data_IF_139686811752
#
_entry.id   IF_139686811752
#
_cell.length_a   1.000
_cell.length_b   1.000
_cell.length_c   1.000
_cell.angle_alpha   90.00
_cell.angle_beta   90.00
_cell.angle_gamma   90.00
#
_symmetry.space_group_name_H-M   'P 1'
#
loop_
_entity.id
_entity.type
_entity.pdbx_description
1 polymer ?
#
# COMPACT_ATOMS: atom_id res chain seq x y z
N UNK A 1 -30.76 11.92 -8.69
CA UNK A 1 -30.08 10.02 -8.63
C UNK A 1 -29.52 10.12 -7.44
N UNK A 2 -29.19 10.61 -6.60
CA UNK A 2 -28.88 9.98 -4.89
C UNK A 2 -29.46 8.82 -4.98
N UNK A 3 -31.04 9.38 -4.60
CA UNK A 3 -32.66 8.29 -3.67
C UNK A 3 -32.40 7.39 -4.38
N UNK A 4 -32.50 7.39 -5.74
CA UNK A 4 -32.81 5.91 -6.50
C UNK A 4 -31.65 4.47 -5.91
N UNK A 5 -30.57 4.66 -5.78
CA UNK A 5 -29.92 3.94 -5.01
C UNK A 5 -29.86 4.05 -3.82
N UNK A 6 -30.11 5.12 -2.75
CA UNK A 6 -30.30 4.39 -1.23
C UNK A 6 -31.54 3.97 -0.82
N UNK A 7 -32.73 3.12 -2.00
CA UNK A 7 -34.04 3.57 -1.54
C UNK A 7 -33.75 2.11 -2.35
N UNK A 8 -33.37 1.37 -2.94
CA UNK A 8 -33.31 0.44 -4.04
C UNK A 8 -33.55 -0.38 -2.77
N UNK A 9 -34.10 -1.94 -2.57
CA UNK A 9 -33.79 -3.24 -1.83
C UNK A 9 -32.77 -4.10 -2.55
N UNK A 10 -32.85 -4.15 -3.82
CA UNK A 10 -31.99 -4.52 -4.32
C UNK A 10 -31.54 -4.46 -5.59
N UNK A 11 -30.20 -4.29 -5.66
CA UNK A 11 -29.60 -3.97 -7.55
C UNK A 11 -29.07 -5.10 -8.26
N UNK A 12 -29.74 -4.87 -9.22
CA UNK A 12 -29.08 -6.49 -10.23
C UNK A 12 -28.27 -5.73 -11.20
N UNK A 13 -27.16 -6.07 -11.46
CA UNK A 13 -26.27 -5.97 -11.98
C UNK A 13 -25.62 -6.83 -13.28
N UNK A 14 -25.81 -6.58 -14.58
CA UNK A 14 -25.81 -6.94 -15.77
C UNK A 14 -24.29 -6.98 -16.40
N UNK A 15 -24.02 -8.03 -16.45
CA UNK A 15 -22.63 -8.33 -17.10
C UNK A 15 -23.02 -9.17 -19.12
N UNK A 16 -23.58 -7.77 -19.61
CA UNK A 16 -23.91 -8.22 -21.26
C UNK A 16 -22.66 -9.23 -21.57
N UNK A 17 -21.48 -9.21 -21.19
CA UNK A 17 -20.11 -9.61 -22.11
C UNK A 17 -19.66 -10.24 -21.22
N UNK A 18 -19.96 -11.39 -20.21
CA UNK A 18 -19.84 -12.45 -19.12
C UNK A 18 -20.56 -13.47 -19.88
N UNK A 19 -19.54 -14.68 -20.09
CA UNK A 19 -20.49 -15.82 -20.57
C UNK A 19 -20.97 -16.99 -19.42
N UNK A 20 -21.60 -17.80 -19.31
CA UNK A 20 -22.16 -18.97 -18.37
C UNK A 20 -20.66 -19.54 -18.35
N UNK A 21 -19.68 -19.78 -19.45
CA UNK A 21 -18.48 -20.70 -19.17
C UNK A 21 -17.41 -19.64 -18.35
N UNK A 22 -17.12 -18.42 -18.67
CA UNK A 22 -16.81 -18.30 -17.63
C UNK A 22 -17.13 -18.36 -16.15
N UNK A 23 -17.89 -18.26 -16.05
CA UNK A 23 -18.78 -18.67 -14.58
C UNK A 23 -18.53 -19.59 -13.81
N UNK A 24 -18.47 -20.53 -15.21
CA UNK A 24 -18.89 -22.23 -14.38
C UNK A 24 -17.00 -22.30 -14.24
N UNK A 25 -15.39 -21.79 -15.21
CA UNK A 25 -14.88 -22.11 -15.14
C UNK A 25 -13.94 -21.41 -13.88
N UNK A 26 -14.36 -19.90 -13.64
CA UNK A 26 -14.07 -19.34 -12.44
C UNK A 26 -14.18 -20.14 -11.38
N UNK A 27 -15.44 -21.19 -10.52
CA UNK A 27 -15.43 -21.25 -9.84
C UNK A 27 -15.32 -22.94 -9.35
N UNK A 28 -14.13 -23.62 -10.49
CA UNK A 28 -13.76 -24.42 -10.54
C UNK A 28 -12.63 -24.69 -9.47
N UNK A 29 -12.54 -25.56 -8.32
CA UNK A 29 -11.69 -25.61 -7.52
C UNK A 29 -9.98 -25.82 -8.54
N UNK A 30 -9.66 -26.49 -9.50
CA UNK A 30 -8.77 -26.92 -10.16
C UNK A 30 -8.09 -25.54 -11.31
N UNK A 31 -7.05 -25.36 -10.28
CA UNK A 31 -5.88 -24.70 -11.65
C UNK A 31 -5.87 -25.13 -12.88
N UNK A 32 -6.15 -24.15 -13.74
CA UNK A 32 -6.50 -24.57 -15.27
C UNK A 32 -6.12 -22.39 -15.88
N UNK A 33 -5.59 -23.31 -17.49
CA UNK A 33 -5.30 -21.78 -18.02
C UNK A 33 -6.71 -21.05 -18.00
N UNK A 34 -7.62 -21.54 -17.87
CA UNK A 34 -9.47 -21.03 -18.29
C UNK A 34 -9.65 -20.94 -17.28
N UNK A 35 -9.15 -21.11 -15.80
CA UNK A 35 -9.69 -20.13 -14.67
C UNK A 35 -9.31 -18.94 -14.40
N UNK A 36 -7.79 -19.01 -15.02
CA UNK A 36 -7.23 -17.59 -15.11
C UNK A 36 -7.72 -16.84 -16.48
N UNK A 37 -7.74 -17.25 -17.50
CA UNK A 37 -8.75 -16.56 -18.42
C UNK A 37 -9.97 -16.09 -18.32
N UNK A 38 -11.31 -16.76 -17.29
CA UNK A 38 -11.86 -16.62 -16.58
C UNK A 38 -11.60 -15.23 -15.71
N UNK A 39 -10.91 -15.24 -15.15
CA UNK A 39 -11.07 -13.97 -13.98
C UNK A 39 -10.03 -13.04 -14.47
N UNK A 40 -9.65 -12.72 -16.28
CA UNK A 40 -9.23 -11.98 -16.95
C UNK A 40 -10.73 -11.35 -17.59
N UNK A 41 -11.72 -11.92 -18.44
CA UNK A 41 -12.81 -12.08 -18.77
C UNK A 41 -13.31 -10.86 -17.70
N UNK A 42 -13.96 -11.36 -16.40
CA UNK A 42 -14.68 -10.91 -15.45
C UNK A 42 -14.05 -9.25 -15.17
N UNK A 43 -13.15 -9.69 -15.26
CA UNK A 43 -12.48 -8.05 -14.81
C UNK A 43 -12.33 -6.81 -15.58
N UNK A 44 -12.58 -7.85 -17.47
CA UNK A 44 -11.96 -6.92 -18.47
C UNK A 44 -13.74 -6.54 -18.66
N UNK A 45 -15.07 -6.98 -17.64
CA UNK A 45 -16.16 -6.66 -18.88
C UNK A 45 -16.18 -5.21 -18.92
N UNK A 46 -17.11 -5.25 -19.81
CA UNK A 46 -18.02 -3.73 -20.21
C UNK A 46 -18.20 -3.10 -18.80
N UNK A 47 -18.92 -3.81 -17.92
CA UNK A 47 -19.50 -3.80 -16.63
C UNK A 47 -18.50 -2.63 -15.89
N UNK A 48 -17.59 -3.45 -15.63
CA UNK A 48 -16.48 -1.71 -14.79
C UNK A 48 -16.13 -0.95 -15.64
N UNK A 49 -16.42 -0.90 -16.99
CA UNK A 49 -16.48 0.23 -17.54
C UNK A 49 -17.08 1.65 -17.41
N UNK A 50 -18.36 1.11 -16.29
CA UNK A 50 -19.27 2.21 -16.15
C UNK A 50 -19.52 3.13 -15.27
N UNK A 51 -19.39 3.97 -14.91
CA UNK A 51 -19.29 5.20 -13.95
C UNK A 51 -19.96 4.81 -12.28
N UNK A 52 -21.78 4.46 -12.60
CA UNK A 52 -22.26 3.97 -11.89
C UNK A 52 -22.27 2.80 -10.94
N UNK A 53 -21.02 1.77 -11.49
CA UNK A 53 -20.90 0.26 -10.75
C UNK A 53 -20.27 0.66 -9.82
N UNK A 54 -19.43 1.82 -9.45
CA UNK A 54 -19.23 2.25 -8.00
C UNK A 54 -20.42 2.41 -6.86
N UNK A 55 -21.06 3.67 -6.86
CA UNK A 55 -22.45 3.54 -6.19
C UNK A 55 -23.41 3.13 -6.28
N UNK A 56 -23.80 2.49 -7.14
CA UNK A 56 -24.71 0.89 -7.49
C UNK A 56 -24.29 0.20 -6.89
N UNK A 57 -22.82 -0.11 -6.52
CA UNK A 57 -22.36 -1.27 -5.45
C UNK A 57 -22.77 -0.36 -4.35
N UNK A 58 -22.13 0.52 -3.81
CA UNK A 58 -21.62 0.87 -2.60
C UNK A 58 -23.21 1.22 -1.32
N UNK A 59 -24.08 2.13 -2.15
CA UNK A 59 -25.44 2.38 -1.78
C UNK A 59 -26.54 1.10 -1.84
N UNK A 60 -26.58 0.57 -2.62
CA UNK A 60 -27.56 -0.98 -2.77
C UNK A 60 -27.17 -1.53 -1.15
N UNK A 61 -28.33 -1.76 -1.17
CA UNK A 61 -28.62 -2.85 0.49
C UNK A 61 -28.09 -4.20 0.00
N UNK A 62 -28.41 -4.98 -1.21
CA UNK A 62 -28.49 -6.01 -1.70
C UNK A 62 -27.97 -5.43 -3.40
N UNK A 63 -26.69 -6.98 -3.66
CA UNK A 63 -26.36 -6.78 -4.84
C UNK A 63 -26.26 -7.89 -5.75
N UNK A 64 -26.82 -8.30 -6.91
CA UNK A 64 -27.16 -9.91 -7.28
C UNK A 64 -26.74 -9.73 -8.83
N UNK A 65 -26.24 -10.38 -9.57
CA UNK A 65 -25.76 -10.33 -11.33
C UNK A 65 -26.59 -11.31 -11.82
N UNK A 66 -26.50 -10.39 -13.14
CA UNK A 66 -27.09 -11.35 -14.08
C UNK A 66 -26.10 -11.55 -15.07
N UNK A 67 -25.98 -12.30 -15.54
CA UNK A 67 -24.56 -12.71 -16.94
C UNK A 67 -25.75 -12.12 -18.42
N UNK A 68 -24.49 -12.69 -19.36
CA UNK A 68 -25.24 -12.57 -21.11
C UNK A 68 -26.17 -13.21 -21.46
N UNK A 69 -26.35 -14.03 -20.69
CA UNK A 69 -27.82 -14.93 -20.81
C UNK A 69 -28.57 -14.73 -19.87
N UNK A 70 -29.05 -14.11 -19.54
CA UNK A 70 -30.13 -13.69 -18.58
C UNK A 70 -30.00 -14.80 -17.49
N UNK A 71 -28.61 -15.62 -17.60
CA UNK A 71 -28.70 -16.16 -15.87
C UNK A 71 -28.63 -15.67 -14.63
N UNK A 72 -30.05 -15.58 -14.29
CA UNK A 72 -29.70 -14.66 -12.51
C UNK A 72 -29.26 -15.29 -11.33
N UNK A 73 -28.19 -14.78 -10.41
CA UNK A 73 -27.77 -15.45 -9.14
C UNK A 73 -28.77 -15.04 -7.99
N UNK A 74 -29.23 -15.53 -7.50
CA UNK A 74 -30.28 -15.04 -6.52
C UNK A 74 -29.81 -14.87 -5.06
N UNK A 75 -29.01 -16.09 -5.34
CA UNK A 75 -28.06 -16.88 -3.76
C UNK A 75 -27.09 -16.65 -3.29
N UNK A 76 -26.23 -16.15 -4.58
CA UNK A 76 -24.70 -15.72 -5.03
C UNK A 76 -24.13 -14.75 -4.17
N UNK A 77 -23.67 -15.23 -2.54
CA UNK A 77 -23.25 -14.54 -1.74
C UNK A 77 -21.86 -13.83 -2.33
N UNK A 78 -21.52 -13.62 -3.41
CA UNK A 78 -20.31 -13.08 -4.21
C UNK A 78 -20.18 -12.25 -5.29
N UNK A 79 -20.84 -10.71 -4.74
CA UNK A 79 -21.03 -9.93 -5.50
C UNK A 79 -19.97 -9.58 -6.63
N UNK A 80 -20.51 -9.80 -8.14
CA UNK A 80 -19.31 -9.41 -9.02
C UNK A 80 -18.26 -10.63 -9.17
N UNK A 81 -18.12 -11.42 -8.21
CA UNK A 81 -17.67 -12.54 -8.59
C UNK A 81 -16.01 -12.60 -7.90
N UNK A 82 -16.36 -11.58 -7.04
CA UNK A 82 -14.91 -10.95 -6.46
C UNK A 82 -14.25 -11.66 -5.69
N UNK A 83 -14.60 -12.44 -5.04
CA UNK A 83 -14.16 -13.60 -3.70
C UNK A 83 -13.50 -14.54 -4.90
N UNK A 84 -14.00 -15.68 -5.52
CA UNK A 84 -13.53 -15.72 -6.43
C UNK A 84 -12.66 -15.89 -7.22
N UNK A 85 -12.83 -14.36 -7.76
CA UNK A 85 -11.59 -14.00 -9.25
C UNK A 85 -10.61 -13.81 -7.49
N UNK A 86 -10.68 -13.23 -6.35
CA UNK A 86 -9.96 -13.00 -5.01
C UNK A 86 -8.96 -14.28 -4.96
N UNK A 87 -9.35 -15.27 -4.97
CA UNK A 87 -9.09 -16.08 -4.67
C UNK A 87 -8.43 -16.85 -5.84
N UNK A 88 -9.09 -17.33 -6.84
CA UNK A 88 -8.19 -18.17 -8.13
C UNK A 88 -6.80 -16.59 -8.35
N UNK A 89 -6.86 -15.21 -8.24
CA UNK A 89 -5.68 -14.60 -8.39
C UNK A 89 -4.79 -15.17 -7.43
N UNK A 90 -4.96 -15.21 -5.64
CA UNK A 90 -4.00 -15.55 -4.80
C UNK A 90 -3.39 -16.96 -5.24
N UNK A 91 -3.82 -18.25 -5.91
CA UNK A 91 -3.64 -19.23 -6.39
C UNK A 91 -2.58 -19.34 -7.18
N UNK A 92 -3.12 -18.05 -8.09
CA UNK A 92 -1.33 -17.85 -9.44
C UNK A 92 -0.37 -17.23 -9.01
N UNK A 93 -0.67 -16.08 -8.02
CA UNK A 93 0.08 -15.59 -7.14
C UNK A 93 1.66 -16.24 -6.63
N UNK A 94 1.33 -17.38 -5.90
CA UNK A 94 2.12 -17.95 -5.28
C UNK A 94 2.96 -19.21 -6.16
N UNK A 95 2.62 -18.99 -7.65
CA UNK A 95 3.25 -19.58 -8.49
C UNK A 95 4.46 -19.06 -9.54
N UNK A 96 4.72 -17.48 -8.87
CA UNK A 96 5.15 -16.79 -9.98
C UNK A 96 6.35 -16.05 -8.65
N UNK A 97 7.58 -15.52 -9.05
CA UNK A 97 8.40 -14.95 -8.01
C UNK A 97 7.91 -13.74 -8.25
N UNK A 98 7.26 -13.08 -9.35
CA UNK A 98 7.16 -11.66 -9.37
C UNK A 98 5.35 -11.54 -9.47
N UNK A 99 4.91 -10.64 -8.99
CA UNK A 99 3.47 -10.78 -9.72
C UNK A 99 3.45 -9.74 -10.77
N UNK A 100 4.15 -8.82 -10.78
CA UNK A 100 4.40 -8.14 -12.24
C UNK A 100 4.12 -9.19 -13.18
N UNK A 101 4.98 -10.32 -13.19
CA UNK A 101 5.13 -11.48 -14.47
C UNK A 101 3.92 -11.53 -15.02
N UNK A 102 2.70 -12.20 -13.91
CA UNK A 102 1.24 -12.51 -14.23
C UNK A 102 0.44 -11.57 -14.39
N UNK A 103 0.58 -10.26 -14.16
CA UNK A 103 0.08 -8.55 -14.24
C UNK A 103 -0.16 -8.42 -15.38
N UNK A 104 1.34 -9.00 -16.09
CA UNK A 104 2.01 -8.78 -17.62
C UNK A 104 1.22 -10.02 -18.24
N UNK A 105 0.89 -10.79 -18.09
CA UNK A 105 0.08 -12.08 -18.71
C UNK A 105 -1.56 -11.94 -18.67
N UNK A 106 -1.51 -10.94 -17.62
CA UNK A 106 -3.23 -10.82 -18.03
C UNK A 106 -3.47 -9.56 -18.47
N UNK A 107 -2.89 -8.91 -19.08
CA UNK A 107 -2.78 -7.78 -19.62
C UNK A 107 -3.65 -6.52 -18.15
N UNK A 108 -3.40 -6.56 -17.07
CA UNK A 108 -3.62 -5.40 -16.29
C UNK A 108 -3.06 -4.18 -16.79
N UNK A 109 -3.82 -3.36 -16.41
CA UNK A 109 -3.73 -1.58 -17.06
C UNK A 109 -4.67 -1.71 -18.07
N UNK A 110 -5.18 -2.40 -19.01
CA UNK A 110 -6.36 -2.60 -20.18
C UNK A 110 -7.49 -2.03 -19.37
N UNK A 111 -7.96 -2.68 -18.28
CA UNK A 111 -9.06 -2.26 -17.73
C UNK A 111 -8.90 -2.71 -16.35
N UNK A 112 -9.78 -1.97 -15.58
CA UNK A 112 -10.33 -1.63 -13.60
C UNK A 112 -9.85 -3.18 -13.45
N UNK A 113 -9.03 -3.47 -12.35
CA UNK A 113 -8.74 -4.54 -11.46
C UNK A 113 -9.85 -4.76 -10.22
N UNK A 114 -10.74 -5.41 -10.50
CA UNK A 114 -11.75 -5.30 -9.69
C UNK A 114 -11.40 -5.86 -8.07
N UNK A 115 -10.57 -6.80 -8.21
CA UNK A 115 -10.23 -7.66 -6.82
C UNK A 115 -9.19 -7.35 -5.84
N UNK A 116 -8.85 -5.99 -6.34
CA UNK A 116 -8.23 -4.41 -5.25
C UNK A 116 -9.51 -4.30 -4.58
N UNK A 117 -10.34 -4.43 -4.30
CA UNK A 117 -11.07 -3.68 -3.92
C UNK A 117 -11.87 -4.80 -2.09
N UNK A 118 -11.49 -6.04 -2.48
CA UNK A 118 -11.47 -6.74 -1.66
C UNK A 118 -13.53 -7.17 -1.50
N UNK A 119 -13.10 -8.24 -1.21
CA UNK A 119 -14.93 -8.87 -0.84
C UNK A 119 -16.19 -7.62 -0.81
N UNK A 120 -17.13 -7.41 -1.32
CA UNK A 120 -17.76 -6.21 -0.83
C UNK A 120 -18.66 -6.24 0.41
N UNK A 121 -18.47 -8.13 0.72
CA UNK A 121 -19.63 -7.94 2.37
C UNK A 121 -18.65 -6.84 3.33
N UNK A 122 -17.04 -7.09 3.11
CA UNK A 122 -16.34 -6.36 4.57
C UNK A 122 -16.33 -4.79 4.01
N UNK A 123 -16.71 -4.07 3.20
CA UNK A 123 -16.68 -2.67 3.02
C UNK A 123 -17.93 -2.55 3.77
N UNK A 124 -19.55 -3.26 3.25
CA UNK A 124 -20.42 -2.83 4.07
C UNK A 124 -20.24 -3.42 5.63
N UNK A 125 -19.83 -4.18 5.71
CA UNK A 125 -19.27 -4.51 7.26
C UNK A 125 -18.85 -3.52 8.18
N UNK A 126 -18.26 -2.24 7.79
CA UNK A 126 -17.57 -1.06 8.31
C UNK A 126 -18.15 -0.58 8.62
N UNK A 127 -19.23 0.00 7.86
CA UNK A 127 -20.35 1.26 8.05
C UNK A 127 -19.73 2.44 7.52
N UNK A 128 -18.43 2.30 6.98
CA UNK A 128 -17.15 3.59 6.63
C UNK A 128 -16.80 3.22 4.80
N UNK A 129 -16.99 4.11 4.61
CA UNK A 129 -16.96 4.43 2.82
C UNK A 129 -14.82 4.58 2.57
N UNK A 130 -14.12 3.65 3.26
CA UNK A 130 -12.53 4.14 2.77
C UNK A 130 -12.99 5.14 1.09
N UNK A 131 -12.08 6.41 1.59
CA UNK A 131 -11.53 7.09 0.65
C UNK A 131 -10.79 6.35 -1.16
N UNK A 132 -10.05 5.28 -0.17
CA UNK A 132 -9.42 4.83 -1.24
C UNK A 132 -10.28 4.13 -2.18
N UNK A 133 -11.19 2.86 -1.96
CA UNK A 133 -12.61 2.26 -2.41
C UNK A 133 -13.48 3.19 -3.38
N UNK A 134 -13.53 5.00 -2.74
CA UNK A 134 -14.47 5.88 -3.71
C UNK A 134 -13.50 6.18 -4.87
N UNK A 135 -12.25 6.48 -4.89
CA UNK A 135 -11.47 7.05 -5.46
C UNK A 135 -11.16 5.88 -6.69
N UNK A 136 -10.94 5.15 -6.74
CA UNK A 136 -10.22 4.07 -7.38
C UNK A 136 -11.73 3.83 -8.20
N UNK A 137 -13.13 3.80 -8.10
CA UNK A 137 -14.20 3.88 -8.69
C UNK A 137 -14.87 5.30 -9.55
N UNK A 138 -13.82 6.18 -9.40
CA UNK A 138 -14.64 7.71 -9.62
C UNK A 138 -13.60 8.03 -10.99
N UNK A 139 -12.74 7.76 -11.45
CA UNK A 139 -11.58 7.83 -11.97
C UNK A 139 -12.25 7.47 -13.83
N UNK A 140 -13.44 7.88 -13.87
CA UNK A 140 -13.75 7.25 -15.49
C UNK A 140 -14.88 8.66 -15.89
N UNK A 141 -14.78 9.89 -15.13
CA UNK A 141 -15.54 10.69 -16.14
C UNK A 141 -15.04 12.17 -15.84
N UNK A 142 -15.18 13.17 -16.59
CA UNK A 142 -15.20 14.23 -17.24
C UNK A 142 -15.98 15.47 -16.33
N UNK A 143 -15.97 16.77 -16.70
CA UNK A 143 -16.22 18.08 -15.75
C UNK A 143 -16.66 17.61 -14.36
N UNK A 144 -16.45 18.44 -13.56
CA UNK A 144 -16.84 17.94 -12.04
C UNK A 144 -16.37 17.16 -11.19
N UNK A 145 -15.28 16.20 -11.48
CA UNK A 145 -14.36 15.56 -11.09
C UNK A 145 -13.90 15.73 -9.73
N UNK A 146 -13.21 16.95 -9.92
CA UNK A 146 -12.14 17.36 -8.94
C UNK A 146 -12.77 18.21 -7.85
N UNK A 147 -13.89 18.35 -7.89
CA UNK A 147 -15.21 18.96 -6.83
C UNK A 147 -15.67 17.88 -6.08
N UNK A 148 -15.76 16.84 -6.39
CA UNK A 148 -16.68 15.75 -6.08
C UNK A 148 -15.62 15.01 -5.54
N UNK A 149 -14.71 15.00 -6.02
CA UNK A 149 -13.68 14.01 -5.49
C UNK A 149 -12.58 14.22 -4.24
N UNK A 150 -12.60 16.01 -4.55
CA UNK A 150 -12.11 16.73 -2.66
C UNK A 150 -13.16 16.16 -1.64
N UNK A 151 -14.65 16.60 -2.55
CA UNK A 151 -15.73 16.73 -1.41
C UNK A 151 -15.84 15.17 -0.54
N UNK A 152 -15.48 14.44 -1.59
CA UNK A 152 -15.39 12.63 -0.64
C UNK A 152 -14.12 12.57 0.24
N UNK A 153 -13.38 12.79 -0.56
CA UNK A 153 -11.63 12.83 0.43
C UNK A 153 -12.27 13.63 2.07
N UNK A 154 -12.73 14.38 2.15
CA UNK A 154 -12.85 15.70 2.85
C UNK A 154 -14.22 15.09 4.02
N UNK A 155 -15.07 14.41 3.56
CA UNK A 155 -16.27 13.58 4.32
C UNK A 155 -15.59 12.07 5.21
N UNK A 156 -14.43 11.50 3.92
CA UNK A 156 -14.04 10.44 4.56
C UNK A 156 -12.81 10.77 5.72
N UNK A 157 -12.58 11.92 6.36
CA UNK A 157 -12.09 12.17 7.26
C UNK A 157 -12.51 12.53 8.53
N UNK A 158 -13.64 13.03 8.17
CA UNK A 158 -14.91 13.70 9.08
C UNK A 158 -15.34 12.38 9.79
N UNK A 159 -15.25 11.41 8.81
CA UNK A 159 -15.82 9.88 9.54
C UNK A 159 -14.38 9.28 10.24
N UNK A 160 -13.75 9.96 10.23
CA UNK A 160 -12.25 9.23 10.81
C UNK A 160 -11.32 8.46 10.23
N UNK A 161 -11.73 8.29 8.83
CA UNK A 161 -10.93 7.65 7.55
C UNK A 161 -9.50 8.63 7.52
N UNK A 162 -8.33 8.08 7.55
CA UNK A 162 -7.48 9.08 7.33
C UNK A 162 -6.29 8.35 6.24
N UNK A 163 -7.01 7.37 5.33
CA UNK A 163 -6.85 7.19 4.31
C UNK A 163 -6.77 8.60 2.84
N UNK A 164 -7.41 9.42 2.97
CA UNK A 164 -6.74 10.49 1.59
C UNK A 164 -5.36 11.75 2.42
N UNK A 165 -5.12 11.37 3.55
CA UNK A 165 -3.87 11.63 4.24
C UNK A 165 -2.45 11.10 3.55
N UNK A 166 -2.83 9.86 3.19
CA UNK A 166 -2.06 8.27 3.09
C UNK A 166 -1.53 8.23 1.61
N UNK A 167 -2.35 8.89 0.74
CA UNK A 167 -2.50 8.91 -0.77
C UNK A 167 -1.54 9.26 -1.40
N UNK A 168 -0.99 8.58 -2.24
CA UNK A 168 -0.11 9.82 -3.17
C UNK A 168 -0.91 10.56 -4.04
N UNK A 169 -0.31 11.77 -3.52
CA UNK A 169 -0.97 13.00 -4.60
C UNK A 169 -0.34 13.42 -5.52
N UNK A 170 -0.29 14.30 -6.53
CA UNK A 170 -0.23 15.09 -7.23
C UNK A 170 1.41 15.04 -7.32
N UNK A 171 2.21 14.47 -7.88
CA UNK A 171 3.62 15.01 -7.59
C UNK A 171 4.78 15.39 -8.78
N UNK A 172 4.20 16.34 -9.82
CA UNK A 172 4.40 17.21 -10.96
C UNK A 172 5.57 16.64 -11.51
N UNK A 173 6.91 17.65 -11.69
CA UNK A 173 7.66 17.72 -12.21
C UNK A 173 8.15 16.40 -11.89
N UNK A 174 8.60 15.82 -10.62
CA UNK A 174 9.59 15.60 -9.76
C UNK A 174 9.15 13.60 -10.46
N UNK A 175 8.16 13.55 -11.02
CA UNK A 175 7.97 12.16 -11.74
C UNK A 175 8.25 12.44 -12.87
N UNK A 176 8.87 11.12 -13.05
CA UNK A 176 9.88 10.77 -14.50
C UNK A 176 8.85 9.35 -14.77
N UNK A 177 8.17 8.51 -14.48
CA UNK A 177 7.10 7.69 -15.13
C UNK A 177 6.41 8.65 -16.34
N UNK A 178 6.72 8.47 -17.74
CA UNK A 178 6.57 9.19 -18.63
C UNK A 178 4.99 8.82 -18.73
N UNK A 179 4.63 9.78 -19.99
CA UNK A 179 2.63 10.30 -20.03
C UNK A 179 2.48 8.94 -20.33
N UNK A 180 2.93 7.81 -21.24
CA UNK A 180 2.17 7.36 -21.23
C UNK A 180 2.14 5.75 -20.48
N UNK A 181 2.77 5.94 -18.87
CA UNK A 181 2.50 5.58 -17.85
C UNK A 181 1.04 6.38 -16.57
N UNK A 182 0.59 7.31 -17.28
CA UNK A 182 -0.35 8.32 -16.35
C UNK A 182 -1.96 8.00 -17.20
N UNK A 183 -2.11 8.08 -18.51
CA UNK A 183 -3.30 7.31 -18.79
C UNK A 183 -3.92 6.33 -18.66
N UNK A 184 -3.01 5.22 -18.20
CA UNK A 184 -3.32 3.85 -18.03
C UNK A 184 -3.32 3.60 -16.38
N UNK A 185 -2.49 4.54 -16.15
CA UNK A 185 -1.85 4.03 -14.11
C UNK A 185 -2.91 5.02 -13.36
N UNK A 186 -3.76 5.97 -13.80
CA UNK A 186 -4.50 6.73 -13.24
C UNK A 186 -5.55 5.85 -12.62
N UNK A 187 -5.00 5.95 -10.79
CA UNK A 187 -6.14 5.62 -10.17
C UNK A 187 -6.57 4.04 -10.32
N UNK A 188 -6.12 2.92 -11.42
CA UNK A 188 -6.83 2.08 -11.55
C UNK A 188 -5.14 0.99 -11.41
N UNK A 189 -4.17 1.86 -10.70
CA UNK A 189 -2.95 1.18 -10.47
C UNK A 189 -2.97 0.82 -8.92
N UNK A 190 -2.16 -0.12 -8.46
CA UNK A 190 -2.56 -0.99 -7.66
C UNK A 190 -1.37 0.04 -6.20
N UNK A 191 -0.65 0.91 -6.82
CA UNK A 191 0.34 1.96 -5.85
C UNK A 191 -0.09 3.07 -4.92
N UNK A 192 -1.10 2.67 -4.95
CA UNK A 192 -2.01 3.74 -3.85
C UNK A 192 -2.82 2.49 -3.09
N UNK A 193 -3.11 1.46 -3.17
CA UNK A 193 -4.51 0.49 -2.83
C UNK A 193 -4.20 -0.64 -2.39
N UNK A 194 -2.90 -0.84 -1.83
CA UNK A 194 -2.74 -2.11 -1.03
C UNK A 194 -2.61 -1.97 0.50
N UNK A 195 -2.74 -0.81 1.28
CA UNK A 195 -2.98 -0.87 2.66
C UNK A 195 -4.18 -1.98 3.29
N UNK A 196 -5.35 -2.05 2.51
CA UNK A 196 -6.19 -2.67 2.59
C UNK A 196 -7.51 -2.16 3.43
N UNK A 197 -8.41 -3.12 4.16
CA UNK A 197 -9.37 -2.15 5.57
C UNK A 197 -9.06 -1.69 6.83
N UNK A 198 -9.60 -0.98 7.02
CA UNK A 198 -9.38 -0.49 8.41
C UNK A 198 -9.65 -1.38 9.56
N UNK A 199 -8.32 -1.78 10.23
CA UNK A 199 -8.53 -2.76 10.97
C UNK A 199 -8.83 -2.44 12.62
N UNK A 200 -8.56 -1.50 12.55
CA UNK A 200 -8.38 -0.54 13.70
C UNK A 200 -8.50 1.15 13.48
N UNK A 201 -9.28 1.73 14.29
CA UNK A 201 -9.17 3.76 13.89
C UNK A 201 -8.31 4.26 14.90
N UNK A 202 -8.27 5.34 13.93
CA UNK A 202 -7.11 6.34 15.00
C UNK A 202 -7.49 6.52 16.35
N UNK A 203 -6.70 6.29 17.12
CA UNK A 203 -6.79 6.59 19.38
C UNK A 203 -7.56 7.68 19.31
N UNK A 204 -6.78 8.29 18.86
CA UNK A 204 -6.81 10.31 18.82
C UNK A 204 -7.27 10.70 18.32
N UNK A 205 -8.32 10.08 17.21
CA UNK A 205 -8.92 10.48 15.97
C UNK A 205 -10.60 11.68 16.64
N UNK A 206 -10.91 11.37 17.68
CA UNK A 206 -11.99 11.93 18.53
C UNK A 206 -11.50 13.28 18.32
N UNK A 207 -10.20 14.12 18.58
CA UNK A 207 -9.82 15.21 19.17
C UNK A 207 -9.59 16.22 17.52
N UNK A 208 -9.57 15.23 16.73
CA UNK A 208 -9.41 15.79 14.97
C UNK A 208 -10.55 17.27 15.14
N UNK A 209 -10.13 17.91 14.46
CA UNK A 209 -11.24 19.24 14.09
C UNK A 209 -11.18 19.39 12.88
N UNK A 210 -11.77 20.05 12.09
CA UNK A 210 -12.05 20.25 10.46
C UNK A 210 -11.72 21.71 10.33
N UNK A 211 -11.66 22.82 9.70
CA UNK A 211 -11.90 23.93 9.06
C UNK A 211 -12.16 24.16 7.43
N UNK A 212 -13.63 23.96 7.53
CA UNK A 212 -14.30 23.93 6.15
C UNK A 212 -13.60 25.00 5.14
N UNK A 213 -14.12 26.11 5.79
CA UNK A 213 -13.26 27.09 4.81
C UNK A 213 -11.81 27.16 4.37
N UNK A 214 -11.15 26.93 5.14
CA UNK A 214 -9.36 26.70 4.65
C UNK A 214 -8.92 25.02 4.12
N UNK A 215 -10.24 24.24 4.05
CA UNK A 215 -9.80 22.93 4.08
C UNK A 215 -8.24 22.20 4.62
N UNK A 216 -8.39 22.54 6.09
CA UNK A 216 -7.69 22.26 6.97
C UNK A 216 -7.99 21.04 8.09
N UNK A 217 -7.17 20.00 8.21
CA UNK A 217 -7.42 19.27 9.57
C UNK A 217 -6.44 19.22 10.39
N UNK A 218 -6.82 19.42 11.95
CA UNK A 218 -5.96 19.53 13.05
C UNK A 218 -6.19 17.91 13.63
N UNK A 219 -5.11 17.67 13.65
CA UNK A 219 -4.62 16.06 14.19
C UNK A 219 -3.89 15.77 15.41
N UNK A 220 -4.16 15.01 15.90
CA UNK A 220 -3.29 14.34 17.35
C UNK A 220 -2.55 13.59 16.95
N UNK A 221 -1.14 13.60 16.86
CA UNK A 221 -0.52 12.50 16.40
C UNK A 221 0.71 12.32 17.25
N UNK A 222 1.54 11.34 17.29
CA UNK A 222 2.97 11.03 17.70
C UNK A 222 4.12 11.60 17.13
N UNK A 223 5.15 12.92 17.66
CA UNK A 223 6.13 12.97 16.88
C UNK A 223 7.01 11.66 17.20
N UNK A 224 7.97 11.58 15.67
CA UNK A 224 8.32 10.40 15.65
C UNK A 224 9.89 10.93 15.64
N UNK A 225 10.02 12.19 14.76
CA UNK A 225 11.59 12.80 14.88
C UNK A 225 11.29 13.55 13.43
N UNK A 226 12.39 13.94 13.18
CA UNK A 226 12.99 15.15 11.67
C UNK A 226 13.76 13.86 10.98
N UNK A 227 13.53 14.15 9.82
CA UNK A 227 14.32 13.42 8.63
C UNK A 227 16.26 13.75 8.42
N UNK A 228 16.65 13.50 9.04
CA UNK A 228 18.11 13.59 8.56
C UNK A 228 18.62 13.37 7.90
N UNK A 229 18.62 12.29 7.28
CA UNK A 229 19.50 11.44 6.35
C UNK A 229 18.24 11.07 4.88
N UNK A 230 18.39 10.77 4.00
CA UNK A 230 18.20 10.34 2.85
C UNK A 230 19.05 9.57 1.84
N UNK A 231 18.56 8.28 2.16
CA UNK A 231 19.31 6.95 0.98
C UNK A 231 18.95 7.80 -0.05
N UNK A 232 20.34 6.79 -0.93
CA UNK A 232 19.89 7.16 -2.76
C UNK A 232 18.90 6.04 -3.34
N UNK A 233 18.52 6.40 -3.98
CA UNK A 233 17.17 5.40 -4.05
C UNK A 233 18.39 4.95 -5.30
N UNK A 234 18.36 2.81 -4.89
CA UNK A 234 18.72 2.23 -5.57
C UNK A 234 18.02 1.90 -6.86
N UNK A 235 18.82 2.25 -7.93
CA UNK A 235 18.03 1.37 -9.38
C UNK A 235 18.87 0.30 -9.63
N UNK A 236 18.34 -0.69 -9.48
CA UNK A 236 18.82 -2.11 -9.75
C UNK A 236 18.27 -3.77 -9.96
N UNK A 237 18.45 -4.78 -9.14
CA UNK A 237 17.59 -5.60 -8.81
C UNK A 237 17.34 -5.58 -7.12
N UNK A 238 16.13 -6.21 -6.95
CA UNK A 238 15.74 -6.52 -5.46
C UNK A 238 16.88 -6.74 -4.39
N UNK A 239 17.44 -7.41 -5.33
CA UNK A 239 18.71 -7.44 -4.09
C UNK A 239 20.09 -6.78 -3.88
N UNK A 240 20.10 -6.09 -4.77
CA UNK A 240 20.57 -4.58 -4.73
C UNK A 240 19.97 -3.67 -4.00
N UNK A 241 18.92 -3.20 -4.03
CA UNK A 241 18.03 -2.65 -3.42
C UNK A 241 18.11 -3.11 -2.46
N UNK A 242 17.57 -4.52 -1.41
CA UNK A 242 18.42 -4.83 -0.10
C UNK A 242 19.46 -4.42 0.11
N UNK A 243 20.52 -5.23 -0.78
CA UNK A 243 22.05 -4.75 -0.09
C UNK A 243 22.42 -3.43 0.57
N UNK A 244 21.77 -2.28 -0.10
CA UNK A 244 22.18 -1.09 0.27
C UNK A 244 21.40 -0.44 1.40
N UNK A 245 19.99 -0.76 1.71
CA UNK A 245 19.28 -0.72 2.50
C UNK A 245 19.45 -1.19 3.72
N UNK A 246 20.20 -2.51 3.84
CA UNK A 246 20.72 -2.98 5.01
C UNK A 246 21.81 -2.55 5.28
N UNK A 247 23.14 -2.46 4.44
CA UNK A 247 23.84 -0.78 4.87
C UNK A 247 23.78 -0.22 5.20
N UNK A 248 22.90 0.89 5.09
CA UNK A 248 22.42 2.23 5.56
C UNK A 248 21.64 2.05 7.01
N UNK A 249 20.87 0.82 6.92
CA UNK A 249 20.24 0.20 8.16
C UNK A 249 21.34 0.06 9.44
N UNK A 250 22.66 -0.59 8.93
CA UNK A 250 23.09 -0.86 9.72
C UNK A 250 24.16 0.40 10.58
N UNK A 251 24.08 1.48 8.99
CA UNK A 251 24.98 2.39 9.73
C UNK A 251 24.51 3.40 10.72
N UNK A 252 22.81 3.26 10.28
CA UNK A 252 22.03 4.42 11.46
C UNK A 252 21.82 3.47 12.61
N UNK A 253 21.67 2.49 12.61
CA UNK A 253 21.01 1.35 13.82
C UNK A 253 22.25 1.39 14.79
N UNK A 254 22.94 0.40 13.86
CA UNK A 254 24.46 -0.04 14.94
C UNK A 254 24.14 -1.55 14.82
N UNK A 255 25.80 -1.95 15.28
CA UNK A 255 26.27 -3.50 15.07
C UNK A 255 25.34 -4.14 15.91
N UNK A 256 24.67 -3.69 16.91
CA UNK A 256 23.91 -4.79 17.88
C UNK A 256 22.73 -5.90 16.61
N UNK A 257 23.12 -7.06 17.26
CA UNK A 257 22.20 -7.97 16.08
C UNK A 257 20.19 -7.85 16.44
N UNK A 258 20.19 -7.30 17.63
CA UNK A 258 18.33 -6.82 18.16
C UNK A 258 18.29 -5.61 17.71
N UNK A 259 19.01 -4.97 17.86
CA UNK A 259 18.48 -3.35 17.00
C UNK A 259 18.97 -3.46 15.72
N UNK A 260 19.69 -4.06 14.96
CA UNK A 260 19.34 -4.14 13.42
C UNK A 260 18.47 -4.54 13.12
N UNK A 261 18.09 -6.12 13.51
CA UNK A 261 16.69 -7.04 13.28
C UNK A 261 15.35 -5.77 13.13
N UNK A 262 15.77 -5.35 14.55
CA UNK A 262 14.29 -4.33 14.25
C UNK A 262 14.14 -3.24 13.51
N UNK A 263 15.49 -2.49 13.17
CA UNK A 263 15.70 -1.67 11.88
C UNK A 263 15.15 -1.96 11.00
N UNK A 264 15.34 -3.47 10.34
CA UNK A 264 15.01 -4.29 9.21
C UNK A 264 13.66 -4.05 8.99
N UNK A 265 12.65 -4.73 10.26
CA UNK A 265 11.00 -4.64 10.37
C UNK A 265 10.89 -3.21 10.25
N UNK A 266 11.21 -1.98 10.46
CA UNK A 266 10.98 -0.90 9.92
C UNK A 266 11.20 -0.61 8.62
N UNK A 267 12.69 -1.34 7.77
CA UNK A 267 13.00 -0.64 6.47
C UNK A 267 11.85 -2.13 5.59
N UNK A 268 11.85 -3.33 5.71
CA UNK A 268 11.44 -4.35 4.97
C UNK A 268 10.54 -5.27 5.07
N UNK A 269 9.88 -4.86 6.44
CA UNK A 269 8.40 -5.68 6.78
C UNK A 269 9.14 -7.11 7.53
N UNK A 270 8.63 -7.34 8.95
CA UNK A 270 9.12 -8.57 9.75
C UNK A 270 9.43 -8.86 10.89
N UNK A 271 8.90 -9.43 11.72
CA UNK A 271 9.08 -9.54 13.22
C UNK A 271 10.01 -10.00 13.76
N UNK A 272 10.53 -8.92 14.35
CA UNK A 272 11.85 -8.79 14.91
C UNK A 272 12.00 -10.22 15.89
N UNK A 273 10.97 -10.53 16.62
CA UNK A 273 11.18 -11.64 17.37
C UNK A 273 11.15 -12.85 16.58
N UNK A 274 10.39 -13.37 16.14
CA UNK A 274 10.49 -14.24 14.90
C UNK A 274 11.68 -14.48 14.48
N UNK A 275 12.47 -13.32 13.84
CA UNK A 275 13.49 -12.97 12.98
C UNK A 275 14.77 -13.86 13.67
N UNK A 276 14.36 -13.28 15.30
CA UNK A 276 15.68 -13.75 16.52
C UNK A 276 15.61 -15.00 16.48
N UNK A 277 14.14 -15.25 16.57
CA UNK A 277 14.13 -16.94 17.46
C UNK A 277 14.76 -18.00 15.99
N UNK A 278 14.75 -17.17 15.10
CA UNK A 278 14.95 -18.54 13.55
C UNK A 278 16.66 -18.14 13.31
N UNK A 279 17.04 -17.06 13.84
CA UNK A 279 18.76 -16.74 14.17
C UNK A 279 19.19 -17.94 15.19
N UNK A 280 18.86 -18.05 16.77
CA UNK A 280 18.65 -18.58 17.80
C UNK A 280 18.86 -20.31 17.39
N UNK A 281 17.60 -20.74 16.77
CA UNK A 281 17.27 -22.28 16.60
C UNK A 281 18.83 -22.61 15.22
N UNK A 282 19.23 -21.48 14.24
CA UNK A 282 19.98 -22.06 13.19
C UNK A 282 21.81 -21.28 14.00
N UNK A 283 21.83 -21.08 14.95
CA UNK A 283 23.08 -21.29 15.88
C UNK A 283 24.00 -19.98 15.25
N UNK A 284 22.80 -18.84 14.25
CA UNK A 284 23.73 -17.88 13.55
C UNK A 284 23.95 -16.43 14.16
N UNK A 285 23.63 -16.25 15.25
CA UNK A 285 23.91 -15.09 16.05
C UNK A 285 25.07 -14.59 16.22
N UNK A 286 26.04 -15.23 16.76
CA UNK A 286 27.38 -15.17 16.81
C UNK A 286 27.79 -14.79 15.40
N UNK A 287 27.51 -15.22 14.34
CA UNK A 287 28.22 -15.22 12.73
C UNK A 287 27.73 -13.88 12.12
N UNK A 288 26.33 -13.84 12.31
CA UNK A 288 25.56 -12.43 12.21
C UNK A 288 26.48 -11.49 12.29
N UNK A 289 26.19 -11.30 14.14
CA UNK A 289 27.25 -10.27 15.08
C UNK A 289 28.34 -9.97 14.51
N UNK A 290 29.19 -10.55 14.35
CA UNK A 290 30.64 -10.85 13.39
C UNK A 290 30.92 -9.84 12.48
N UNK A 291 29.70 -10.22 11.21
CA UNK A 291 29.52 -9.71 9.96
C UNK A 291 28.76 -7.85 9.98
N UNK A 292 27.99 -7.84 11.18
CA UNK A 292 27.49 -6.34 11.31
C UNK A 292 29.08 -5.94 12.27
N UNK A 293 29.66 -5.85 12.83
CA UNK A 293 30.64 -5.74 13.12
C UNK A 293 32.04 -4.87 12.53
N UNK A 294 32.03 -6.42 11.36
CA UNK A 294 33.21 -5.97 10.44
C UNK A 294 32.21 -4.74 9.26
N UNK A 295 31.25 -5.30 9.03
CA UNK A 295 30.70 -3.79 7.65
C UNK A 295 30.73 -2.47 8.49
N UNK A 296 29.85 -2.41 9.81
CA UNK A 296 29.73 -1.00 10.39
C UNK A 296 31.32 -0.40 10.24
N UNK A 297 32.82 -1.18 11.05
CA UNK A 297 33.78 -0.49 10.91
C UNK A 297 34.37 -0.40 9.16
N UNK A 298 33.38 -0.72 8.57
CA UNK A 298 33.97 -0.62 6.82
C UNK A 298 33.51 0.51 5.84
N UNK A 299 33.36 1.88 6.66
CA UNK A 299 32.93 2.78 5.48
C UNK A 299 32.70 3.03 4.54
N UNK A 300 34.01 2.58 3.89
CA UNK A 300 34.13 2.43 2.51
C UNK A 300 33.29 1.70 1.77
N UNK A 301 32.77 0.80 2.29
CA UNK A 301 32.09 -0.27 1.86
C UNK A 301 30.52 0.53 1.32
N UNK A 302 29.97 1.19 0.53
CA UNK A 302 28.87 1.59 0.11
C UNK A 302 27.46 0.73 0.52
N UNK A 303 28.07 -0.42 0.34
CA UNK A 303 26.11 -1.76 0.25
C UNK A 303 27.02 -3.02 0.50
N UNK A 304 26.02 -3.76 1.12
CA UNK A 304 26.53 -4.74 1.08
C UNK A 304 27.31 -5.98 0.39
N UNK A 305 28.47 -6.91 1.03
CA UNK A 305 28.90 -7.14 -0.49
C UNK A 305 27.55 -8.45 -1.59
N UNK A 306 27.94 -8.23 -2.60
CA UNK A 306 27.37 -9.03 -3.40
C UNK A 306 27.63 -10.32 -3.45
N UNK A 307 29.32 -10.60 -3.58
CA UNK A 307 29.97 -11.81 -3.41
C UNK A 307 30.78 -12.40 -1.90
N UNK A 308 31.38 -13.86 -2.35
CA UNK A 308 31.62 -13.92 -0.71
C UNK A 308 31.12 -14.65 0.11
N UNK A 309 31.28 -15.47 1.37
CA UNK A 309 30.89 -16.11 2.19
C UNK A 309 29.70 -15.65 3.13
N UNK A 310 29.22 -13.92 2.83
CA UNK A 310 28.54 -13.03 4.10
C UNK A 310 27.84 -12.41 2.80
N UNK A 311 27.69 -12.97 2.22
CA UNK A 311 27.32 -11.67 0.71
C UNK A 311 25.73 -11.28 1.14
N UNK A 312 25.18 -10.26 0.83
CA UNK A 312 23.71 -10.11 0.62
C UNK A 312 22.56 -11.47 0.78
N UNK A 313 23.10 -12.46 -0.38
CA UNK A 313 22.35 -13.53 -0.30
C UNK A 313 22.02 -14.05 1.27
N UNK A 314 23.23 -14.51 1.62
CA UNK A 314 23.22 -15.55 2.77
C UNK A 314 22.77 -14.26 3.95
N UNK A 315 22.58 -13.18 4.06
CA UNK A 315 21.60 -12.16 4.82
C UNK A 315 20.48 -12.45 4.86
N UNK A 316 19.94 -12.62 3.57
CA UNK A 316 18.52 -12.52 2.58
C UNK A 316 18.12 -14.15 3.32
N UNK A 317 19.06 -15.46 3.30
CA UNK A 317 18.52 -16.28 3.60
C UNK A 317 18.86 -16.65 4.89
N UNK A 318 19.12 -16.38 5.90
CA UNK A 318 19.39 -16.08 7.23
C UNK A 318 18.67 -15.81 8.18
N UNK A 319 18.24 -14.55 7.49
CA UNK A 319 17.08 -13.94 7.93
C UNK A 319 15.54 -14.07 7.53
N UNK A 320 15.42 -15.51 6.51
CA UNK A 320 14.16 -15.88 5.81
C UNK A 320 13.70 -14.89 4.76
N UNK A 321 14.27 -13.68 4.57
CA UNK A 321 13.58 -12.65 3.68
C UNK A 321 13.72 -13.21 2.32
N UNK A 322 14.61 -13.88 1.91
CA UNK A 322 14.54 -14.48 0.17
C UNK A 322 13.30 -16.01 0.51
N UNK A 323 13.03 -16.34 1.21
CA UNK A 323 11.77 -17.71 1.75
C UNK A 323 10.61 -17.42 2.03
N UNK A 324 9.55 -17.96 1.32
CA UNK A 324 8.20 -17.96 1.25
C UNK A 324 7.95 -18.54 2.54
N UNK A 325 7.37 -17.62 3.67
CA UNK A 325 6.84 -18.05 5.09
C UNK A 325 5.36 -18.99 4.70
N UNK A 326 5.06 -19.44 5.87
CA UNK A 326 4.29 -20.35 5.74
C UNK A 326 2.57 -19.18 5.99
N UNK A 327 1.81 -19.38 4.78
CA UNK A 327 0.58 -18.58 4.70
C UNK A 327 0.96 -17.57 4.13
N UNK A 328 2.22 -16.83 3.59
CA UNK A 328 2.28 -15.92 2.22
C UNK A 328 2.44 -16.61 1.22
N UNK A 329 1.93 -15.62 0.25
CA UNK A 329 2.04 -16.00 -1.33
C UNK A 329 3.67 -15.27 -1.87
N UNK A 330 4.57 -14.65 -1.43
CA UNK A 330 5.67 -14.50 -1.82
C UNK A 330 6.73 -14.28 -0.54
N UNK A 331 7.87 -14.07 -1.33
CA UNK A 331 9.32 -13.85 -0.18
C UNK A 331 8.72 -12.53 0.14
N UNK A 332 9.80 -12.35 1.33
CA UNK A 332 9.53 -10.79 1.94
C UNK A 332 10.12 -9.81 0.75
N UNK A 333 11.05 -10.38 0.41
CA UNK A 333 12.13 -9.75 -0.92
C UNK A 333 11.15 -9.35 -1.87
N UNK A 334 10.73 -10.49 -2.54
CA UNK A 334 9.63 -10.45 -3.49
C UNK A 334 8.52 -9.45 -3.55
N UNK A 335 7.55 -9.56 -2.04
CA UNK A 335 6.79 -8.90 -1.42
C UNK A 335 7.14 -7.13 -1.37
N UNK A 336 8.07 -7.21 -0.64
CA UNK A 336 8.92 -5.35 -0.93
C UNK A 336 9.49 -5.08 -2.13
N UNK A 337 9.36 -5.87 -3.06
CA UNK A 337 9.62 -5.44 -4.78
C UNK A 337 8.27 -5.20 -5.28
N UNK A 338 6.99 -5.66 -5.10
CA UNK A 338 5.77 -5.68 -5.50
C UNK A 338 5.25 -5.12 -4.36
N UNK A 339 4.54 -5.74 -3.44
CA UNK A 339 3.57 -5.02 -2.83
C UNK A 339 3.26 -4.02 -2.07
N UNK A 340 4.41 -4.32 -1.36
CA UNK A 340 4.93 -2.83 -0.23
C UNK A 340 6.05 -2.07 -1.10
N UNK A 341 6.92 -2.24 -1.90
CA UNK A 341 7.26 -0.87 -3.02
C UNK A 341 6.01 -0.36 -3.54
N UNK A 342 5.01 -0.82 -3.87
CA UNK A 342 3.81 -0.30 -4.88
C UNK A 342 3.49 0.66 -3.19
N UNK A 343 3.16 0.33 -1.94
CA UNK A 343 2.61 0.85 -1.13
C UNK A 343 3.56 1.82 -0.43
N UNK A 344 5.15 1.94 -0.64
CA UNK A 344 5.68 2.55 -0.44
C UNK A 344 6.37 3.87 -1.34
N UNK A 345 5.30 3.76 -2.80
CA UNK A 345 5.39 4.59 -3.72
C UNK A 345 7.10 4.36 -4.78
N UNK A 346 7.31 3.36 -4.78
CA UNK A 346 8.43 2.64 -5.89
C UNK A 346 7.93 3.42 -7.00
N UNK A 347 9.18 4.24 -7.75
CA UNK A 347 10.52 3.92 -7.32
C UNK A 347 10.57 5.10 -6.23
N UNK A 348 10.21 5.85 -5.53
CA UNK A 348 10.48 7.18 -4.66
C UNK A 348 10.26 6.70 -3.45
N UNK A 349 10.67 5.37 -3.06
CA UNK A 349 10.54 4.73 -1.21
C UNK A 349 12.42 5.17 -1.47
N UNK A 350 12.32 5.58 -0.56
CA UNK A 350 13.64 5.76 0.53
C UNK A 350 14.01 5.34 1.60
N UNK A 351 15.32 4.64 2.26
CA UNK A 351 15.64 4.07 3.54
C UNK A 351 15.68 6.00 3.93
N UNK A 352 15.44 6.18 4.83
CA UNK A 352 15.79 7.45 5.73
C UNK A 352 16.06 7.46 6.95
N UNK A 353 17.36 8.42 7.63
CA UNK A 353 17.47 8.32 8.79
C UNK A 353 16.74 9.28 9.56
N UNK A 354 16.14 9.13 10.74
CA UNK A 354 15.10 9.77 11.56
C UNK A 354 15.47 9.70 12.66
N UNK A 355 15.64 11.56 13.01
CA UNK A 355 16.20 11.68 14.34
C UNK A 355 15.42 12.16 15.58
N UNK A 356 14.75 11.25 16.50
CA UNK A 356 14.07 11.85 17.40
C UNK A 356 14.45 12.62 18.08
N UNK A 357 13.43 13.21 18.24
CA UNK A 357 13.41 14.95 19.30
C UNK A 357 13.64 14.68 20.60
N UNK A 358 12.94 13.34 21.10
CA UNK A 358 13.23 12.86 22.81
C UNK A 358 14.81 12.37 22.91
N UNK A 359 15.69 11.55 22.14
CA UNK A 359 16.43 10.71 22.89
C UNK A 359 17.59 11.20 21.87
N UNK A 360 17.38 12.52 20.96
CA UNK A 360 18.31 12.41 19.71
C UNK A 360 18.91 11.08 19.06
N UNK A 361 18.34 10.17 19.31
CA UNK A 361 19.35 9.08 18.17
C UNK A 361 18.44 8.93 16.95
N UNK A 362 19.53 8.69 16.29
CA UNK A 362 18.35 8.37 14.66
C UNK A 362 18.69 6.82 14.42
N UNK A 363 17.25 7.11 13.76
CA UNK A 363 16.89 5.27 13.52
C UNK A 363 16.34 5.45 11.73
N UNK A 364 16.79 4.06 11.46
CA UNK A 364 16.24 3.47 9.70
C UNK A 364 14.68 3.50 9.60
N UNK A 365 14.09 3.80 8.69
CA UNK A 365 12.66 3.84 8.25
C UNK A 365 12.78 3.88 6.60
N UNK A 366 11.81 3.02 6.14
CA UNK A 366 11.20 3.20 4.98
C UNK A 366 10.27 4.07 4.91
N UNK A 367 10.46 4.89 3.86
CA UNK A 367 9.45 5.85 3.71
C UNK A 367 9.07 6.01 2.20
N UNK A 368 7.49 6.20 1.61
CA UNK A 368 7.93 6.76 0.78
C UNK A 368 7.57 8.49 0.12
N UNK A 369 8.39 8.81 -0.90
CA UNK A 369 8.20 9.98 -1.02
C UNK A 369 7.07 10.61 -1.85
N UNK A 370 6.92 11.41 -1.60
CA UNK A 370 5.49 12.45 -2.77
C UNK A 370 6.81 13.94 -3.30
N UNK A 371 8.04 13.94 -2.70
CA UNK A 371 8.73 15.16 -3.08
C UNK A 371 10.27 14.47 -3.33
N UNK A 372 11.06 16.03 -3.73
CA UNK A 372 12.82 15.11 -4.37
C UNK A 372 13.10 14.72 -2.78
N UNK A 373 14.36 14.33 -2.87
CA UNK A 373 14.74 13.61 -1.24
C UNK A 373 15.48 15.25 -0.76
N UNK A 374 15.78 15.98 -1.66
CA UNK A 374 16.36 17.42 -1.43
C UNK A 374 15.01 18.39 -0.42
N UNK A 375 13.55 17.76 -0.89
CA UNK A 375 12.59 18.83 0.24
C UNK A 375 12.38 17.54 1.41
N UNK A 376 12.30 16.19 1.04
CA UNK A 376 12.45 15.46 2.21
C UNK A 376 13.17 15.70 3.48
N UNK A 377 13.88 16.11 3.15
CA UNK A 377 15.19 16.83 4.30
C UNK A 377 15.07 17.21 4.97
N UNK A 378 14.30 17.39 6.71
CA UNK A 378 13.87 18.54 7.36
C UNK A 378 12.83 18.00 8.08
N UNK A 379 11.99 17.21 6.78
CA UNK A 379 10.93 16.89 7.39
C UNK A 379 10.27 15.89 8.19
N UNK A 380 9.49 16.91 9.34
CA UNK A 380 8.78 16.13 10.35
C UNK A 380 7.98 14.71 10.30
N UNK A 381 8.55 13.78 11.11
CA UNK A 381 7.55 12.26 10.61
C UNK A 381 6.77 11.84 11.59
N UNK A 382 5.35 11.90 12.09
CA UNK A 382 4.09 12.02 12.76
C UNK A 382 3.43 10.48 12.46
N UNK A 383 3.62 10.12 13.38
CA UNK A 383 2.78 8.70 13.68
C UNK A 383 1.20 8.44 14.01
N UNK A 384 -0.02 8.44 13.96
CA UNK A 384 -1.00 8.35 13.85
C UNK A 384 -1.32 6.73 14.50
N UNK A 385 -1.04 7.16 15.97
CA UNK A 385 -1.75 5.99 17.41
C UNK A 385 -2.54 5.35 17.02
N UNK A 386 -2.61 4.29 16.67
CA UNK A 386 -3.71 2.82 17.08
C UNK A 386 -4.05 2.86 15.14
N UNK A 387 -3.99 3.30 14.89
CA UNK A 387 -4.31 3.35 13.09
C UNK A 387 -3.35 2.10 12.62
N UNK A 388 -4.37 0.94 12.19
CA UNK A 388 -4.38 -0.14 11.23
C UNK A 388 -5.10 -0.26 9.74
N UNK A 389 -4.22 -0.86 9.16
CA UNK A 389 -4.98 -1.46 7.91
C UNK A 389 -4.49 -2.54 7.96
N UNK A 390 -5.27 -3.41 6.67
CA UNK A 390 -4.67 -5.19 6.64
C UNK A 390 -3.39 -5.35 6.75
N UNK A 391 -2.68 -4.50 5.84
CA UNK A 391 -1.37 -4.91 5.35
C UNK A 391 -0.93 -3.58 6.25
N UNK A 392 -0.86 -3.05 7.26
CA UNK A 392 0.51 -2.41 8.18
C UNK A 392 0.04 -3.08 9.85
N UNK A 393 1.19 -2.71 10.38
CA UNK A 393 0.81 -2.86 11.61
C UNK A 393 0.56 -1.83 12.48
N UNK A 394 -0.24 -2.43 13.32
CA UNK A 394 -0.53 -1.67 14.68
C UNK A 394 0.26 -0.47 15.00
N UNK A 395 0.13 0.83 15.00
CA UNK A 395 0.91 2.12 15.33
C UNK A 395 2.31 2.22 14.06
N UNK A 396 2.21 1.28 13.05
CA UNK A 396 2.72 1.44 11.88
C UNK A 396 2.46 2.35 11.02
N UNK A 397 1.64 3.45 11.16
CA UNK A 397 0.99 4.40 10.03
C UNK A 397 1.52 5.82 10.64
N UNK A 398 2.45 6.32 9.75
CA UNK A 398 3.01 7.67 9.56
C UNK A 398 3.15 8.43 8.90
N UNK A 399 2.82 9.77 8.61
CA UNK A 399 3.05 11.25 7.55
C UNK A 399 4.29 11.75 7.94
N UNK A 400 4.86 12.09 6.65
CA UNK A 400 6.30 13.14 6.80
C UNK A 400 4.95 14.62 6.54
N UNK A 401 6.00 15.49 7.22
CA UNK A 401 5.04 16.64 7.06
C UNK A 401 6.48 18.27 6.41
N UNK A 402 6.28 18.83 5.64
CA UNK A 402 7.03 19.64 5.75
C UNK A 402 5.89 21.15 5.57
N UNK A 403 5.93 21.91 6.40
CA UNK A 403 5.15 23.00 6.66
C UNK A 403 3.44 22.65 7.00
N UNK A 404 2.55 23.00 6.61
CA UNK A 404 1.71 22.53 6.80
C UNK A 404 1.10 21.34 5.30
N UNK A 405 2.13 20.98 4.69
CA UNK A 405 1.65 19.88 3.18
C UNK A 405 2.64 18.57 4.01
N UNK A 406 1.72 17.26 3.75
CA UNK A 406 2.03 15.90 3.43
C UNK A 406 3.01 15.93 2.66
N UNK A 407 4.54 15.39 2.84
CA UNK A 407 5.53 15.41 1.72
C UNK A 407 5.97 13.86 1.20
N UNK A 408 5.36 12.83 2.35
CA UNK A 408 5.73 11.71 2.14
C UNK A 408 4.83 10.52 3.26
N UNK A 409 4.71 9.79 3.22
CA UNK A 409 4.29 8.30 4.28
C UNK A 409 4.96 7.22 4.54
N UNK A 410 4.74 6.85 5.78
CA UNK A 410 5.44 5.33 6.24
C UNK A 410 4.49 4.64 7.03
N UNK A 411 4.51 3.37 5.99
CA UNK A 411 3.40 2.25 6.88
C UNK A 411 4.17 1.22 7.70
N UNK A 412 5.39 1.01 7.82
CA UNK A 412 5.99 0.17 8.94
C UNK A 412 6.95 1.31 9.70
N UNK A 413 6.35 2.57 10.39
CA UNK A 413 6.79 3.43 11.11
C UNK A 413 6.57 2.62 12.99
N UNK A 414 6.90 1.63 13.26
CA UNK A 414 6.71 1.01 14.43
C UNK A 414 8.27 2.30 15.20
N UNK A 415 7.57 1.48 16.56
CA UNK A 415 7.95 2.61 17.54
C UNK A 415 9.77 1.64 17.45
N UNK A 416 9.85 3.25 17.45
CA UNK A 416 12.01 2.79 17.41
C UNK A 416 12.49 3.25 18.78
N UNK A 417 11.83 3.58 19.42
CA UNK A 417 12.18 4.14 20.87
C UNK A 417 11.17 3.95 22.10
N UNK A 418 11.30 4.61 23.08
CA UNK A 418 10.35 4.74 24.21
C UNK A 418 9.59 5.96 24.23
N UNK A 419 10.51 6.89 23.30
CA UNK A 419 9.86 8.74 23.82
C UNK A 419 8.16 8.80 22.75
N UNK A 420 7.60 9.30 23.53
CA UNK A 420 6.14 9.26 22.99
C UNK A 420 5.32 10.94 23.49
N UNK A 421 5.93 11.44 22.24
CA UNK A 421 5.33 13.33 22.45
C UNK A 421 4.21 13.44 21.39
N UNK A 422 3.03 13.39 22.29
CA UNK A 422 1.88 14.09 21.02
C UNK A 422 1.48 15.12 20.81
N UNK A 423 1.51 15.65 19.54
CA UNK A 423 1.56 17.09 19.09
C UNK A 423 0.16 17.34 18.24
N UNK A 424 0.16 18.78 18.39
CA UNK A 424 -1.24 18.89 17.40
C UNK A 424 -0.82 19.43 16.39
N UNK A 425 -1.36 18.90 14.72
CA UNK A 425 -0.17 19.08 13.77
C UNK A 425 -1.77 19.83 12.67
N UNK A 426 -1.71 20.61 11.74
CA UNK A 426 -2.79 21.72 10.84
C UNK A 426 -2.22 21.02 9.45
N UNK A 427 -2.93 19.88 8.69
CA UNK A 427 -2.16 20.08 7.44
C UNK A 427 -3.45 20.51 6.41
N UNK A 428 -2.95 20.82 5.49
CA UNK A 428 -3.51 21.25 4.33
C UNK A 428 -4.64 19.49 3.41
N UNK A 429 -5.78 19.61 2.93
CA UNK A 429 -5.86 18.61 2.13
C UNK A 429 -4.23 18.67 0.73
N UNK A 430 -4.06 17.22 0.73
CA UNK A 430 -2.82 16.89 -0.62
C UNK A 430 -3.79 17.07 -1.54
N UNK A 431 -2.95 18.01 -2.47
CA UNK A 431 -3.23 18.08 -4.02
C UNK A 431 -3.42 16.50 -4.76
N UNK A 432 -4.31 15.79 -5.11
CA UNK A 432 -4.56 14.90 -5.62
C UNK A 432 -4.24 14.69 -6.72
N UNK A 433 -3.47 13.45 -7.64
CA UNK A 433 -2.98 13.39 -8.84
C UNK A 433 -4.82 13.29 -9.84
N UNK A 434 -4.41 14.39 -10.98
CA UNK A 434 -5.80 14.12 -11.99
C UNK A 434 -5.44 13.98 -13.26
N UNK A 435 -5.84 12.58 -13.77
CA UNK A 435 -5.72 12.05 -14.75
C UNK A 435 -5.57 12.91 -16.43
N UNK A 436 -4.40 13.01 -17.20
CA UNK A 436 -5.17 13.94 -18.24
C UNK A 436 -6.52 13.29 -19.17
N UNK A 437 -6.73 12.26 -18.61
CA UNK A 437 -8.14 11.82 -19.52
C UNK A 437 -9.14 13.05 -18.74
N UNK A 438 -8.67 13.40 -17.78
CA UNK A 438 -10.24 13.89 -17.22
C UNK A 438 -9.68 15.51 -16.65
N UNK A 439 -8.13 16.24 -17.28
CA UNK A 439 -7.78 17.67 -17.79
C UNK A 439 -9.07 17.79 -18.98
N UNK A 440 -9.80 17.97 -18.81
CA UNK A 440 -10.39 18.93 -19.98
C UNK A 440 -10.18 20.13 -19.44
N UNK A 441 -10.07 21.17 -20.30
CA UNK A 441 -10.24 22.75 -20.72
C UNK A 441 -11.30 23.09 -19.92
#
# INVERSE_FOLDING_TARGET
MNKLFSTAETSVLYFDDVSPNVVTELYKDKRAPERLSSVISVCNSKYFKRVWTAMEFIRSERVRMMISNYTYFPDLDDPTFLGQVFKAWKDEVRQHEKVHDLERKVEMGKNQVPWSLGPLRQAKLLKRMNFAMATALLCKRGSGFKTEYYRIAWECLKVGDYSPLLITPFMGAIERRGPGHWSEFGYSDVFTWQLGQEVHPPTLGKHTTFNDSEQRVTLHVEDIGTVSIVGRPERGSMMQAFSSAAKLTLEIDGPDVKDFITALGRTHTGSASTTMEILEEKNEVDRLQRVLNRLYNSPEIPSWPLDGKDNIKWLADVLSFSKIRPGDDQTVLGDNAARFGTIHCRPYDYTVGITCTGCNRMFAHKVGSFVLPTELRNAKAYRIPGLKYLCSEKDGLAVLVQGNKVVGRMIWATPACSCRKTEAITLRMPEFFLPIAFSIN
#
